data_IF_410589786878
#
_entry.id   IF_410589786878
#
_cell.length_a   1.000
_cell.length_b   1.000
_cell.length_c   1.000
_cell.angle_alpha   90.00
_cell.angle_beta   90.00
_cell.angle_gamma   90.00
#
_symmetry.space_group_name_H-M   'P 1'
#
loop_
_entity.id
_entity.type
_entity.pdbx_description
1 polymer ?
#
# COMPACT_ATOMS: atom_id res chain seq x y z
N UNK A 1 1.97 4.85 -4.49
CA UNK A 1 3.52 4.61 -4.85
C UNK A 1 3.78 5.02 -6.19
N UNK A 2 3.00 4.40 -7.29
CA UNK A 2 3.75 5.41 -8.31
C UNK A 2 2.83 6.46 -8.80
N UNK A 3 1.29 6.25 -8.42
CA UNK A 3 0.80 7.55 -8.49
C UNK A 3 1.11 8.79 -7.69
N UNK A 4 1.39 8.75 -6.70
CA UNK A 4 2.45 9.78 -6.22
C UNK A 4 3.63 10.65 -6.41
N UNK A 5 4.73 9.44 -7.14
CA UNK A 5 5.86 9.41 -7.73
C UNK A 5 5.70 11.47 -8.63
N UNK A 6 5.15 10.98 -9.66
CA UNK A 6 4.65 12.14 -10.29
C UNK A 6 4.46 13.65 -9.78
N UNK A 7 3.82 13.13 -8.37
CA UNK A 7 3.00 14.70 -8.02
C UNK A 7 4.41 14.82 -7.04
N UNK A 8 5.02 14.03 -6.46
CA UNK A 8 6.31 14.36 -5.68
C UNK A 8 7.48 15.17 -6.86
N UNK A 9 7.54 14.68 -8.09
CA UNK A 9 8.46 15.50 -8.57
C UNK A 9 7.59 16.83 -9.18
N UNK A 10 6.44 17.44 -9.21
CA UNK A 10 5.79 18.30 -9.47
C UNK A 10 5.74 19.35 -8.32
N UNK A 11 6.26 19.04 -7.15
CA UNK A 11 6.09 19.63 -6.04
C UNK A 11 7.66 19.60 -5.79
N UNK A 12 8.63 19.22 -5.73
CA UNK A 12 10.04 19.32 -5.97
C UNK A 12 10.59 19.66 -7.06
N UNK A 13 11.78 20.59 -7.04
CA UNK A 13 12.54 20.96 -8.08
C UNK A 13 12.76 19.56 -8.75
N UNK A 14 12.75 19.43 -10.15
CA UNK A 14 13.16 18.17 -10.74
C UNK A 14 15.07 17.48 -10.24
N UNK A 15 15.79 18.56 -9.62
CA UNK A 15 17.07 17.92 -9.62
C UNK A 15 17.17 17.53 -8.28
N UNK A 16 16.22 18.15 -7.31
CA UNK A 16 16.24 17.98 -6.24
C UNK A 16 15.40 16.76 -5.55
N UNK A 17 14.41 16.12 -6.36
CA UNK A 17 13.54 15.25 -6.90
C UNK A 17 14.03 13.56 -7.01
N UNK A 18 14.91 14.22 -8.46
CA UNK A 18 15.66 12.57 -8.96
C UNK A 18 16.54 12.51 -8.22
N UNK A 19 17.27 13.54 -7.35
CA UNK A 19 18.49 13.24 -6.39
C UNK A 19 17.93 11.83 -5.07
N UNK A 20 16.47 12.82 -4.42
CA UNK A 20 15.97 12.28 -3.73
C UNK A 20 15.49 10.72 -4.03
N UNK A 21 15.07 10.35 -5.15
CA UNK A 21 14.53 9.10 -6.08
C UNK A 21 15.81 8.17 -5.93
N UNK A 22 17.06 8.64 -6.48
CA UNK A 22 18.20 7.88 -6.72
C UNK A 22 18.50 7.42 -5.31
N UNK A 23 18.75 8.06 -4.04
CA UNK A 23 18.86 7.90 -2.77
C UNK A 23 17.99 7.09 -2.11
N UNK A 24 16.72 6.68 -2.28
CA UNK A 24 15.92 6.40 -1.75
C UNK A 24 15.76 4.33 -2.52
N UNK A 25 15.91 4.92 -4.18
CA UNK A 25 16.13 3.56 -4.77
C UNK A 25 17.50 2.70 -3.77
N UNK A 26 18.71 3.48 -3.86
CA UNK A 26 19.81 2.69 -3.69
C UNK A 26 19.65 2.10 -2.02
N UNK A 27 18.94 2.88 -1.14
CA UNK A 27 18.44 2.54 0.02
C UNK A 27 17.78 1.08 0.35
N UNK A 28 16.67 1.09 -0.36
CA UNK A 28 15.80 0.18 -1.02
C UNK A 28 17.38 -0.73 -1.33
N UNK A 29 17.58 -1.07 -2.54
CA UNK A 29 18.47 -2.06 -2.74
C UNK A 29 19.22 -2.43 -1.91
N UNK A 30 20.10 -1.76 -0.75
CA UNK A 30 20.37 -2.04 -0.03
C UNK A 30 20.15 -2.84 1.13
N UNK A 31 18.67 -2.21 1.79
CA UNK A 31 17.79 -2.74 2.35
C UNK A 31 17.38 -4.09 2.16
N UNK A 32 17.39 -4.86 0.95
CA UNK A 32 17.09 -5.78 0.28
C UNK A 32 18.08 -6.32 0.42
N UNK A 33 19.68 -6.05 -0.48
CA UNK A 33 20.63 -7.22 0.50
C UNK A 33 20.75 -7.57 2.00
N UNK A 34 20.69 -6.61 2.57
CA UNK A 34 20.68 -6.97 4.33
C UNK A 34 19.66 -8.19 4.31
N UNK A 35 18.80 -8.15 3.65
CA UNK A 35 17.30 -9.19 3.93
C UNK A 35 18.02 -10.40 3.58
N UNK A 36 18.70 -10.59 2.25
CA UNK A 36 18.87 -11.71 2.07
C UNK A 36 19.75 -12.18 2.58
N UNK A 37 21.13 -11.75 2.61
CA UNK A 37 21.98 -12.19 3.54
C UNK A 37 21.73 -12.75 5.05
N UNK A 38 20.97 -12.07 5.88
CA UNK A 38 20.29 -12.21 6.74
C UNK A 38 19.45 -13.90 6.83
N UNK A 39 18.14 -13.59 5.33
CA UNK A 39 17.96 -14.81 5.29
C UNK A 39 18.99 -16.05 5.05
N UNK A 40 19.69 -16.10 4.14
CA UNK A 40 21.19 -17.20 4.44
C UNK A 40 21.55 -17.76 5.25
N UNK A 41 21.98 -16.85 5.97
CA UNK A 41 22.55 -16.54 7.11
C UNK A 41 21.43 -17.25 8.41
N UNK A 42 20.27 -17.32 8.54
CA UNK A 42 19.00 -17.83 9.51
C UNK A 42 18.14 -18.91 9.08
N UNK A 43 18.40 -19.20 7.64
CA UNK A 43 17.39 -20.26 7.06
C UNK A 43 16.06 -19.88 7.03
N UNK A 44 15.57 -18.73 7.50
CA UNK A 44 14.37 -18.15 8.30
C UNK A 44 13.43 -17.63 7.29
N UNK A 45 12.40 -17.73 6.99
CA UNK A 45 11.97 -16.61 5.85
C UNK A 45 10.94 -15.32 6.80
N UNK A 46 10.59 -15.60 7.99
CA UNK A 46 9.54 -14.56 8.90
C UNK A 46 10.46 -13.63 9.24
N UNK A 47 10.20 -12.21 9.20
CA UNK A 47 10.98 -11.14 9.77
C UNK A 47 10.86 -11.31 10.96
N UNK A 48 9.81 -11.54 11.73
CA UNK A 48 9.89 -11.64 13.29
C UNK A 48 11.69 -13.01 13.67
N UNK A 49 11.45 -13.73 13.13
CA UNK A 49 12.30 -14.61 13.62
C UNK A 49 13.74 -14.21 12.80
N UNK A 50 13.95 -14.00 11.78
CA UNK A 50 15.05 -13.46 11.57
C UNK A 50 15.84 -12.09 12.33
N UNK A 51 14.73 -11.29 12.37
CA UNK A 51 14.94 -10.43 13.44
C UNK A 51 15.24 -10.91 15.23
N UNK A 52 14.70 -12.08 15.62
CA UNK A 52 14.95 -12.31 16.73
C UNK A 52 16.63 -12.74 16.98
N UNK A 53 16.78 -14.17 15.29
CA UNK A 53 17.95 -14.90 15.75
C UNK A 53 19.35 -13.30 15.71
N UNK A 54 19.06 -12.20 14.87
CA UNK A 54 20.30 -11.51 14.56
C UNK A 54 20.55 -10.45 15.79
N UNK A 55 19.61 -9.76 16.28
CA UNK A 55 19.42 -8.90 17.39
C UNK A 55 18.78 -8.86 18.46
N UNK A 56 17.90 -10.77 18.65
CA UNK A 56 17.31 -10.77 20.09
C UNK A 56 16.18 -10.53 19.77
N UNK A 57 15.44 -11.02 21.37
CA UNK A 57 13.92 -11.28 21.42
C UNK A 57 13.16 -9.52 21.28
N UNK A 58 13.71 -8.57 21.69
CA UNK A 58 13.47 -7.22 21.87
C UNK A 58 13.39 -6.64 20.26
N UNK A 59 14.46 -7.02 19.41
CA UNK A 59 14.80 -6.36 18.25
C UNK A 59 13.28 -6.98 17.18
N UNK A 60 13.48 -8.41 17.11
CA UNK A 60 12.98 -8.91 16.59
C UNK A 60 10.82 -8.20 16.48
N UNK A 61 10.10 -7.81 17.75
CA UNK A 61 9.24 -7.44 18.21
C UNK A 61 8.90 -6.23 17.53
N UNK A 62 9.92 -5.45 17.75
CA UNK A 62 10.39 -3.79 16.77
C UNK A 62 10.01 -3.91 15.39
N UNK A 63 10.82 -4.95 14.40
CA UNK A 63 10.74 -4.88 13.16
C UNK A 63 9.45 -5.50 12.92
N UNK A 64 8.58 -6.38 13.33
CA UNK A 64 7.36 -6.93 13.52
C UNK A 64 6.40 -5.62 13.50
N UNK A 65 6.54 -5.29 14.76
CA UNK A 65 5.35 -3.63 14.78
C UNK A 65 5.64 -2.57 13.86
N UNK A 66 6.96 -2.59 13.48
CA UNK A 66 6.93 -1.32 12.27
C UNK A 66 6.72 -1.61 11.20
N UNK A 67 6.72 -3.02 10.80
CA UNK A 67 6.45 -3.73 9.38
C UNK A 67 4.87 -3.60 8.93
N UNK A 68 4.73 -3.97 10.63
CA UNK A 68 2.77 -4.00 10.69
C UNK A 68 2.36 -2.61 10.49
N UNK A 69 2.68 -1.44 10.74
CA UNK A 69 2.05 -0.50 11.21
C UNK A 69 2.23 0.02 9.33
N UNK A 70 4.05 -0.17 8.99
CA UNK A 70 3.70 0.06 7.52
C UNK A 70 3.03 -0.37 6.61
N UNK A 71 2.91 -1.80 6.47
CA UNK A 71 1.74 -2.25 5.60
C UNK A 71 0.41 -1.87 5.98
N UNK A 72 -0.28 -1.49 7.03
CA UNK A 72 -1.31 -1.29 7.59
C UNK A 72 -1.67 0.60 6.62
N UNK A 73 0.01 0.97 7.11
CA UNK A 73 -0.71 2.69 6.43
C UNK A 73 -0.49 2.36 4.83
N UNK A 74 0.20 1.42 4.17
CA UNK A 74 -0.03 1.36 2.69
C UNK A 74 -1.18 0.93 2.36
N UNK A 75 -1.94 0.00 2.77
CA UNK A 75 -3.21 -0.69 3.12
C UNK A 75 -4.21 0.58 3.07
N UNK A 76 -4.35 1.33 4.08
CA UNK A 76 -5.24 2.40 4.30
C UNK A 76 -5.14 3.68 2.62
N UNK A 77 -3.78 3.75 2.23
CA UNK A 77 -2.95 4.64 1.40
C UNK A 77 -3.79 4.03 0.04
N UNK A 78 -3.79 2.88 -0.49
CA UNK A 78 -4.61 2.41 -1.47
C UNK A 78 -5.75 2.30 -1.52
N UNK A 79 -6.52 2.08 -0.30
CA UNK A 79 -7.95 2.06 0.11
C UNK A 79 -8.82 3.44 -0.33
N UNK A 80 -7.96 4.56 0.15
CA UNK A 80 -8.61 5.86 -0.11
C UNK A 80 -8.44 5.92 -1.42
N UNK A 81 -6.94 5.91 -2.35
CA UNK A 81 -6.96 5.97 -3.72
C UNK A 81 -7.70 5.45 -4.53
N UNK A 82 -8.22 4.04 -4.33
CA UNK A 82 -8.96 3.64 -5.00
C UNK A 82 -10.43 3.96 -4.86
N UNK A 83 -10.96 4.48 -3.46
CA UNK A 83 -12.26 5.64 -3.33
C UNK A 83 -12.16 6.64 -4.35
N UNK A 84 -10.85 7.06 -4.28
CA UNK A 84 -10.74 8.75 -4.99
C UNK A 84 -11.04 8.67 -6.63
N UNK A 85 -10.62 7.34 -6.97
CA UNK A 85 -10.66 6.77 -8.54
C UNK A 85 -11.70 6.53 -8.90
N UNK A 86 -13.19 6.16 -7.27
CA UNK A 86 -14.49 5.41 -7.74
C UNK A 86 -15.55 6.98 -7.86
N UNK A 87 -14.88 8.08 -7.11
CA UNK A 87 -15.39 9.16 -6.63
C UNK A 87 -15.21 10.01 -6.76
N UNK A 88 -14.41 10.53 -7.49
CA UNK A 88 -13.92 11.84 -7.76
C UNK A 88 -14.43 12.50 -8.43
N UNK A 89 -14.63 14.06 -8.10
CA UNK A 89 -15.30 15.07 -8.86
C UNK A 89 -14.66 15.01 -10.01
N UNK A 90 -15.15 14.67 -11.21
CA UNK A 90 -15.26 15.16 -12.25
C UNK A 90 -14.46 13.89 -13.51
N UNK A 91 -13.78 12.96 -12.47
CA UNK A 91 -12.92 11.78 -12.84
C UNK A 91 -13.26 10.19 -12.04
N UNK A 92 -14.40 10.41 -11.26
CA UNK A 92 -14.96 9.33 -10.87
C UNK A 92 -15.72 8.42 -12.13
N UNK A 93 -14.96 7.15 -12.13
CA UNK A 93 -16.49 5.72 -12.66
C UNK A 93 -17.63 5.91 -12.54
N UNK A 94 -18.35 6.29 -11.14
CA UNK A 94 -19.27 6.33 -10.56
C UNK A 94 -20.36 7.47 -10.98
N UNK A 95 -19.23 8.87 -11.33
CA UNK A 95 -19.65 9.81 -11.68
C UNK A 95 -20.46 9.99 -13.09
N UNK A 96 -19.17 9.09 -14.18
CA UNK A 96 -19.73 8.81 -15.25
C UNK A 96 -20.77 7.94 -15.81
N UNK A 97 -20.96 7.17 -15.08
CA UNK A 97 -22.19 6.48 -15.15
C UNK A 97 -23.58 6.38 -14.40
N UNK A 98 -23.62 7.39 -13.90
CA UNK A 98 -24.93 7.65 -12.52
C UNK A 98 -25.24 8.81 -13.03
N UNK A 99 -24.58 9.82 -13.56
CA UNK A 99 -25.12 10.77 -13.81
C UNK A 99 -25.17 12.08 -12.76
N UNK A 100 -24.78 13.13 -13.03
CA UNK A 100 -24.95 14.10 -11.96
C UNK A 100 -25.97 14.50 -10.95
N UNK A 101 -27.42 13.32 -11.41
CA UNK A 101 -28.51 14.03 -10.58
C UNK A 101 -28.47 12.94 -9.35
N UNK A 102 -27.53 11.90 -8.96
CA UNK A 102 -27.37 11.19 -7.97
C UNK A 102 -26.72 11.58 -6.77
N UNK A 103 -27.01 10.97 -5.70
CA UNK A 103 -26.34 11.38 -4.32
C UNK A 103 -24.52 10.83 -4.62
N UNK A 104 -24.32 10.10 -4.83
CA UNK A 104 -22.57 9.70 -5.26
C UNK A 104 -22.03 10.02 -6.47
N UNK A 105 -22.71 11.15 -6.91
CA UNK A 105 -22.30 11.56 -8.20
C UNK A 105 -21.82 13.15 -7.84
N UNK A 106 -22.74 13.93 -6.39
CA UNK A 106 -22.48 15.29 -5.84
C UNK A 106 -20.70 15.20 -5.05
N UNK A 107 -20.50 14.76 -5.15
CA UNK A 107 -18.74 14.55 -5.02
C UNK A 107 -18.81 14.80 -2.96
N UNK A 108 -19.48 14.49 -2.47
CA UNK A 108 -19.65 14.85 -0.95
C UNK A 108 -18.60 14.20 0.04
N UNK A 109 -17.83 14.94 0.82
CA UNK A 109 -17.76 13.90 1.87
C UNK A 109 -18.19 12.91 2.01
N UNK A 110 -19.55 12.65 2.39
CA UNK A 110 -20.24 11.35 3.05
C UNK A 110 -20.58 10.78 1.87
N UNK A 111 -20.62 10.75 0.53
CA UNK A 111 -20.59 9.90 -0.50
C UNK A 111 -19.10 9.07 -0.80
N UNK A 112 -18.29 9.71 -0.47
CA UNK A 112 -16.47 9.24 -0.36
C UNK A 112 -16.47 8.32 0.89
N UNK A 113 -16.87 8.77 2.45
CA UNK A 113 -17.05 7.70 3.31
C UNK A 113 -18.05 6.65 3.03
N UNK A 114 -19.30 6.60 2.34
CA UNK A 114 -19.84 5.23 2.53
C UNK A 114 -19.24 4.76 1.59
N UNK A 115 -18.42 4.89 0.18
CA UNK A 115 -17.73 4.12 -0.27
C UNK A 115 -16.81 3.76 0.02
N UNK A 116 -15.67 4.34 0.30
CA UNK A 116 -14.60 3.55 1.50
C UNK A 116 -15.24 2.49 2.54
N UNK A 117 -15.99 2.44 2.96
CA UNK A 117 -16.59 1.62 4.18
C UNK A 117 -17.46 0.73 3.49
N UNK A 118 -17.93 0.69 1.71
CA UNK A 118 -18.43 -0.14 1.68
C UNK A 118 -17.37 -1.13 0.64
N UNK A 119 -16.13 -0.60 0.24
CA UNK A 119 -14.93 -0.84 0.05
C UNK A 119 -14.50 -1.72 0.49
N UNK A 120 -14.25 -1.14 1.78
CA UNK A 120 -13.88 -2.13 3.23
C UNK A 120 -14.82 -2.92 3.22
N UNK A 121 -15.79 -2.99 3.29
CA UNK A 121 -17.02 -4.34 4.25
C UNK A 121 -16.91 -5.74 2.47
N UNK A 122 -16.56 -5.10 1.50
CA UNK A 122 -16.76 -5.92 0.11
C UNK A 122 -15.44 -6.17 -0.35
N UNK A 123 -14.08 -5.53 -0.22
CA UNK A 123 -12.44 -6.26 -0.17
C UNK A 123 -11.85 -6.61 0.93
N UNK A 124 -11.82 -5.54 1.99
CA UNK A 124 -11.15 -6.35 3.41
C UNK A 124 -11.74 -7.52 4.18
N UNK A 125 -13.19 -7.76 4.01
CA UNK A 125 -13.90 -8.63 4.66
C UNK A 125 -13.88 -10.10 3.99
N UNK A 126 -13.79 -10.11 2.54
CA UNK A 126 -13.65 -11.72 1.85
C UNK A 126 -12.01 -11.99 1.92
N UNK A 127 -11.37 -10.94 1.80
CA UNK A 127 -9.35 -10.84 1.74
C UNK A 127 -9.47 -11.33 3.50
N UNK A 128 -9.71 -10.86 4.28
CA UNK A 128 -10.10 -10.83 5.71
C UNK A 128 -10.58 -12.72 6.25
N UNK A 129 -11.24 -12.61 5.53
CA UNK A 129 -11.87 -14.56 5.53
C UNK A 129 -11.34 -15.52 4.81
N UNK A 130 -10.50 -15.16 3.55
CA UNK A 130 -9.83 -15.68 2.82
C UNK A 130 -8.36 -16.06 3.47
N UNK A 131 -8.61 -17.11 5.01
CA UNK A 131 -7.04 -17.51 5.54
C UNK A 131 -6.46 -18.37 4.46
N UNK A 132 -6.32 -18.29 3.39
CA UNK A 132 -5.94 -19.23 2.42
C UNK A 132 -5.29 -18.17 1.37
N UNK A 133 -3.69 -18.13 1.28
CA UNK A 133 -2.72 -17.01 0.71
C UNK A 133 -2.67 -17.93 -0.66
N UNK A 134 -3.27 -19.01 -1.30
CA UNK A 134 -3.49 -19.04 -2.68
C UNK A 134 -4.16 -18.78 -3.50
N UNK A 135 -5.12 -17.80 -3.33
CA UNK A 135 -5.50 -16.34 -4.11
C UNK A 135 -5.02 -15.09 -4.09
N UNK A 136 -3.83 -15.10 -3.33
CA UNK A 136 -3.27 -14.04 -3.71
C UNK A 136 -2.40 -14.11 -5.11
N UNK A 137 -2.06 -15.17 -5.49
CA UNK A 137 -1.38 -15.32 -6.92
C UNK A 137 -1.88 -15.01 -8.16
N UNK A 138 -3.38 -15.01 -8.02
CA UNK A 138 -4.01 -14.19 -9.11
C UNK A 138 -4.28 -13.25 -8.89
N UNK A 139 -4.34 -12.37 -7.81
CA UNK A 139 -3.86 -11.20 -7.59
C UNK A 139 -2.74 -10.35 -8.51
N UNK A 140 -1.90 -10.75 -7.76
CA UNK A 140 -0.51 -10.77 -8.68
C UNK A 140 -0.27 -10.51 -10.14
N UNK A 141 -0.74 -11.63 -10.82
CA UNK A 141 -0.77 -11.39 -11.87
C UNK A 141 -1.94 -10.48 -12.76
N UNK A 142 -2.95 -10.40 -11.88
CA UNK A 142 -3.28 -8.95 -12.66
C UNK A 142 -3.14 -7.62 -12.33
N UNK A 143 -1.90 -7.66 -11.42
CA UNK A 143 -1.59 -6.80 -11.03
C UNK A 143 -0.44 -6.02 -11.53
N UNK A 144 0.35 -6.70 -12.45
CA UNK A 144 1.62 -6.78 -13.78
C UNK A 144 1.11 -6.60 -14.91
#
# INVERSE_FOLDING_TARGET
GLFSMPYCLLDSTVITGSLAFVLVCSLNIASFLYLAEACEHTQLFSYLDIGRAAFGPTFGVVAQVTTSFYALGSLVSFLVLAADCLVGPDTGVVALLAGDDSFLGSGSTAARAVVLYALTGIVLLPVSLLRRIDALKYISIAAF
#
